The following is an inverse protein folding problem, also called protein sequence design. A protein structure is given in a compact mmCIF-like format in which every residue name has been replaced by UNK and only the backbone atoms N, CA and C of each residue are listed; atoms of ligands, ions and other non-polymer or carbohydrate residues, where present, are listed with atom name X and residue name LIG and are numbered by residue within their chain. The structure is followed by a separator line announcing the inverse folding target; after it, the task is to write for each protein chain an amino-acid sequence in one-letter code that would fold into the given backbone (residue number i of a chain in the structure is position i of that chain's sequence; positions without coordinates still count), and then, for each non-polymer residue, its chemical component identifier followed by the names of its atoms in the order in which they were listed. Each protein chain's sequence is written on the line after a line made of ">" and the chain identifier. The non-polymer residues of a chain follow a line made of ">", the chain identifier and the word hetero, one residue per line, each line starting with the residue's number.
data_IF_136532463897
#
_entry.id   IF_136532463897
#
_cell.length_a   1.000
_cell.length_b   1.000
_cell.length_c   1.000
_cell.angle_alpha   90.00
_cell.angle_beta   90.00
_cell.angle_gamma   90.00
#
_symmetry.space_group_name_H-M   'P 1'
#
loop_
_entity.id
_entity.type
_entity.pdbx_description
1 polymer ?
#
# COMPACT_ATOMS: atom_id res chain seq x y z
N UNK A 1 -14.75 -23.84 49.33
CA UNK A 1 -15.66 -22.89 48.02
C UNK A 1 -15.18 -21.92 47.89
N UNK A 2 -14.08 -21.58 46.43
CA UNK A 2 -13.07 -20.40 46.20
C UNK A 2 -14.48 -19.14 46.00
N UNK A 3 -14.38 -18.23 46.59
CA UNK A 3 -15.44 -17.40 46.54
C UNK A 3 -14.58 -15.46 46.14
N UNK A 4 -15.58 -14.83 45.00
CA UNK A 4 -14.70 -13.64 45.00
C UNK A 4 -14.97 -12.64 46.37
N UNK A 5 -14.52 -11.80 46.54
CA UNK A 5 -14.79 -10.89 47.46
C UNK A 5 -16.51 -10.21 47.14
N UNK A 6 -16.92 -9.61 47.73
CA UNK A 6 -18.62 -9.64 47.68
C UNK A 6 -18.69 -8.28 46.83
N UNK A 7 -17.75 -7.06 47.05
CA UNK A 7 -17.68 -6.05 45.88
C UNK A 7 -17.13 -6.28 44.96
N UNK A 8 -17.89 -6.89 43.66
CA UNK A 8 -17.49 -6.70 42.23
C UNK A 8 -16.60 -8.09 41.71
N UNK A 9 -16.21 -8.68 42.19
CA UNK A 9 -15.09 -10.03 41.84
C UNK A 9 -16.01 -10.65 40.82
N UNK A 10 -15.99 -11.03 39.90
CA UNK A 10 -16.50 -12.25 39.03
C UNK A 10 -15.42 -13.41 38.93
N UNK A 11 -16.12 -14.84 39.51
CA UNK A 11 -15.01 -16.00 39.36
C UNK A 11 -14.49 -16.46 38.06
N UNK A 12 -13.29 -16.46 37.37
CA UNK A 12 -13.02 -16.52 36.11
C UNK A 12 -12.01 -17.87 36.11
N UNK A 13 -11.72 -18.74 35.33
CA UNK A 13 -10.69 -19.54 34.91
C UNK A 13 -9.77 -19.25 33.90
N UNK A 14 -8.73 -20.04 34.48
CA UNK A 14 -7.31 -19.60 33.24
C UNK A 14 -8.07 -20.71 32.17
N UNK A 15 -7.39 -20.72 30.51
CA UNK A 15 -7.58 -21.42 29.88
C UNK A 15 -7.45 -22.72 30.19
N UNK A 16 -6.56 -23.36 31.00
CA UNK A 16 -6.23 -24.74 31.10
C UNK A 16 -7.03 -25.31 31.71
N UNK A 17 -8.03 -24.23 32.94
CA UNK A 17 -8.84 -24.87 33.99
C UNK A 17 -8.00 -25.08 35.21
N UNK A 18 -6.57 -24.79 35.02
CA UNK A 18 -5.87 -25.03 36.84
C UNK A 18 -5.75 -23.67 37.21
N UNK A 19 -5.78 -22.74 37.05
CA UNK A 19 -6.25 -21.96 38.08
C UNK A 19 -7.50 -21.45 38.16
N UNK A 20 -7.63 -20.81 39.34
CA UNK A 20 -9.07 -19.53 39.32
C UNK A 20 -8.76 -18.43 39.83
N UNK A 21 -9.32 -17.49 39.38
CA UNK A 21 -8.90 -16.02 39.78
C UNK A 21 -10.30 -14.91 40.12
N UNK A 22 -9.97 -13.98 40.88
CA UNK A 22 -11.20 -12.92 40.55
C UNK A 22 -11.19 -11.59 39.90
N UNK A 23 -11.59 -11.78 38.76
CA UNK A 23 -11.71 -10.51 37.87
C UNK A 23 -12.62 -9.14 37.74
N UNK A 24 -12.81 -8.12 37.63
CA UNK A 24 -13.29 -7.20 37.89
C UNK A 24 -14.62 -7.29 36.95
N UNK A 25 -14.78 -7.47 35.90
CA UNK A 25 -16.07 -7.36 35.57
C UNK A 25 -16.02 -8.89 34.63
N UNK A 26 -17.42 -9.28 34.03
CA UNK A 26 -17.77 -10.44 33.52
C UNK A 26 -17.34 -11.18 32.22
N UNK A 27 -16.88 -10.16 31.83
CA UNK A 27 -16.12 -10.51 30.55
C UNK A 27 -14.71 -10.24 30.47
N UNK A 28 -14.16 -10.10 31.85
CA UNK A 28 -12.66 -10.50 31.72
C UNK A 28 -12.31 -11.98 31.94
N UNK A 29 -11.41 -12.10 31.39
CA UNK A 29 -10.33 -13.38 31.72
C UNK A 29 -9.46 -13.99 31.73
N UNK A 30 -9.27 -14.68 32.51
CA UNK A 30 -7.77 -15.31 33.57
C UNK A 30 -6.98 -15.57 32.46
N UNK A 31 -5.48 -14.42 32.19
CA UNK A 31 -4.83 -15.30 31.16
C UNK A 31 -3.44 -15.42 32.03
N UNK A 32 -2.39 -16.10 31.91
CA UNK A 32 -0.64 -16.59 32.66
C UNK A 32 -0.84 -17.54 33.08
N UNK A 33 -0.18 -18.01 33.64
CA UNK A 33 0.92 -19.12 34.49
C UNK A 33 1.20 -18.73 35.88
N UNK A 34 1.51 -19.85 36.43
CA UNK A 34 2.56 -19.42 37.74
C UNK A 34 3.91 -18.71 37.45
N UNK A 35 4.45 -19.12 36.65
CA UNK A 35 5.22 -18.54 36.34
C UNK A 35 5.51 -17.27 35.77
N UNK A 36 4.50 -16.94 35.31
CA UNK A 36 4.28 -15.02 34.24
C UNK A 36 3.24 -14.40 35.17
N UNK A 37 2.68 -15.02 36.54
CA UNK A 37 1.70 -14.30 36.94
C UNK A 37 0.15 -14.44 36.44
N UNK A 38 -0.69 -14.07 36.70
CA UNK A 38 -1.76 -14.47 36.31
C UNK A 38 -2.43 -13.42 36.27
N UNK A 39 -3.05 -12.47 35.24
CA UNK A 39 -3.55 -11.65 34.82
C UNK A 39 -5.28 -11.61 34.30
N UNK A 40 -6.25 -10.44 34.33
CA UNK A 40 -7.62 -10.09 34.18
C UNK A 40 -7.02 -9.57 32.97
N UNK A 41 -7.54 -9.61 31.27
CA UNK A 41 -7.55 -9.21 30.37
C UNK A 41 -9.15 -8.99 30.14
N UNK A 42 -9.31 -7.90 29.41
CA UNK A 42 -10.62 -7.18 28.73
C UNK A 42 -11.16 -8.22 27.61
N UNK A 43 -12.30 -8.47 27.28
CA UNK A 43 -12.65 -9.33 26.04
C UNK A 43 -11.62 -8.94 24.56
N UNK A 44 -11.34 -9.49 23.66
CA UNK A 44 -11.05 -9.12 22.89
C UNK A 44 -8.96 -8.86 23.01
N UNK A 45 -8.77 -8.96 24.82
CA UNK A 45 -7.35 -8.52 24.74
C UNK A 45 -6.44 -9.92 25.49
N UNK A 46 -5.30 -10.58 24.98
CA UNK A 46 -4.66 -11.13 26.07
C UNK A 46 -3.48 -10.99 26.84
N UNK A 47 -2.50 -11.90 27.31
CA UNK A 47 -1.62 -11.57 28.10
C UNK A 47 -0.71 -11.48 27.38
N UNK A 48 0.49 -10.37 27.25
CA UNK A 48 1.48 -10.80 26.20
C UNK A 48 2.66 -9.78 26.67
N UNK A 49 3.74 -10.36 25.78
CA UNK A 49 5.07 -10.02 26.65
C UNK A 49 5.82 -10.67 27.04
N UNK A 50 7.03 -10.77 28.00
CA UNK A 50 7.98 -11.77 28.13
C UNK A 50 8.83 -11.24 29.40
N UNK A 51 9.53 -12.84 30.18
CA UNK A 51 9.95 -12.25 31.50
C UNK A 51 11.25 -11.26 31.03
N UNK A 52 11.79 -11.03 30.65
CA UNK A 52 12.63 -9.48 30.29
C UNK A 52 12.18 -8.38 29.72
N UNK A 53 10.74 -7.88 29.60
CA UNK A 53 10.15 -6.99 29.05
C UNK A 53 8.59 -7.06 29.94
N UNK A 54 8.47 -7.79 30.85
CA UNK A 54 7.03 -7.62 31.85
C UNK A 54 5.90 -8.75 30.79
N UNK A 55 4.76 -8.35 31.40
CA UNK A 55 3.85 -8.97 30.91
C UNK A 55 2.46 -7.75 31.11
N UNK A 56 1.97 -7.46 29.59
CA UNK A 56 0.65 -6.70 29.72
C UNK A 56 -0.46 -6.73 29.02
N UNK A 57 -1.48 -6.52 29.67
CA UNK A 57 -2.72 -7.10 28.77
C UNK A 57 -2.99 -6.20 27.47
N UNK A 58 -2.63 -6.93 25.76
CA UNK A 58 -2.42 -6.35 25.09
C UNK A 58 -3.89 -6.74 23.97
N UNK A 59 -4.28 -5.82 22.79
CA UNK A 59 -5.05 -6.28 21.85
C UNK A 59 -4.44 -7.74 21.54
N UNK A 60 -5.62 -9.14 20.10
CA UNK A 60 -5.32 -10.14 20.48
C UNK A 60 -4.16 -9.98 19.47
N UNK A 61 -3.65 -9.55 18.28
CA UNK A 61 -3.21 -9.16 17.24
C UNK A 61 -1.47 -8.05 17.97
N UNK A 62 -1.63 -7.82 19.08
CA UNK A 62 -0.30 -7.09 19.80
C UNK A 62 0.71 -8.06 20.91
N UNK A 63 1.97 -7.20 21.02
CA UNK A 63 2.87 -7.76 21.91
C UNK A 63 3.04 -7.15 22.67
N UNK A 64 3.55 -7.01 24.23
CA UNK A 64 4.14 -6.02 24.63
C UNK A 64 5.97 -5.59 24.76
N UNK A 65 6.33 -4.33 24.11
CA UNK A 65 7.60 -4.39 24.56
C UNK A 65 8.21 -3.88 25.72
N UNK A 66 7.53 -3.90 26.44
CA UNK A 66 8.02 -3.47 27.92
C UNK A 66 7.86 -1.87 27.90
N UNK A 67 7.01 -1.03 27.24
CA UNK A 67 6.61 0.11 27.25
C UNK A 67 4.90 0.53 26.54
N UNK A 68 4.70 -0.43 25.60
CA UNK A 68 3.92 -0.31 24.66
C UNK A 68 3.26 -1.24 23.99
N UNK A 69 2.07 -1.79 23.59
CA UNK A 69 1.52 -2.76 22.86
C UNK A 69 1.60 -2.70 21.32
N UNK A 70 2.71 -3.32 20.88
CA UNK A 70 3.06 -3.28 19.16
C UNK A 70 2.40 -4.55 18.75
N UNK A 71 2.38 -4.12 17.31
CA UNK A 71 1.15 -4.95 16.22
C UNK A 71 2.26 -6.42 16.27
N UNK A 72 1.89 -7.40 16.01
CA UNK A 72 2.67 -8.49 15.70
C UNK A 72 1.85 -9.15 14.48
N UNK A 73 2.56 -9.42 13.51
CA UNK A 73 2.46 -10.17 12.23
C UNK A 73 2.91 -11.42 12.26
N UNK A 74 1.68 -12.14 12.13
CA UNK A 74 1.90 -13.56 11.90
C UNK A 74 2.19 -14.34 10.66
N UNK A 75 2.50 -15.48 10.26
CA UNK A 75 2.35 -16.28 9.09
C UNK A 75 3.72 -15.80 8.10
N UNK A 76 5.03 -15.37 8.89
CA UNK A 76 5.96 -14.98 8.12
C UNK A 76 5.90 -13.39 7.83
N UNK A 77 4.59 -12.40 8.35
CA UNK A 77 4.82 -10.99 7.64
C UNK A 77 5.72 -10.12 8.52
N UNK A 78 6.21 -9.43 7.64
CA UNK A 78 6.41 -8.02 9.00
C UNK A 78 6.05 -6.81 8.99
N UNK A 79 5.94 -6.21 9.72
CA UNK A 79 5.75 -5.27 10.45
C UNK A 79 6.19 -3.50 9.68
N UNK A 80 6.01 -3.23 9.18
CA UNK A 80 6.36 -2.32 7.70
C UNK A 80 5.21 -0.91 7.77
N UNK A 81 5.66 0.32 8.40
CA UNK A 81 4.72 1.12 8.27
C UNK A 81 3.50 1.23 9.12
N UNK A 82 3.44 0.00 9.95
CA UNK A 82 2.06 0.17 10.76
C UNK A 82 1.01 -1.17 10.08
N UNK A 83 1.69 -1.56 9.35
CA UNK A 83 1.13 -2.87 8.37
C UNK A 83 1.85 -4.24 8.40
N UNK A 84 0.97 -5.76 8.34
CA UNK A 84 1.91 -6.56 8.29
C UNK A 84 1.60 -7.11 6.49
N UNK A 85 3.15 -7.17 6.19
CA UNK A 85 3.32 -7.47 4.75
C UNK A 85 4.25 -8.45 4.37
N UNK A 86 4.12 -8.99 3.60
CA UNK A 86 5.19 -10.15 3.39
C UNK A 86 6.54 -9.56 2.96
N UNK A 87 8.28 -9.77 3.90
CA UNK A 87 8.99 -9.47 3.30
C UNK A 87 9.11 -9.56 1.85
N UNK A 88 10.43 -9.29 1.81
CA UNK A 88 10.78 -8.82 0.61
C UNK A 88 11.29 -9.84 -0.39
N UNK A 89 10.72 -10.18 -1.43
CA UNK A 89 11.08 -11.56 -2.52
C UNK A 89 9.96 -12.47 -2.04
N UNK A 90 8.73 -11.95 -1.23
CA UNK A 90 7.87 -12.92 -0.92
C UNK A 90 6.73 -12.31 -0.97
N UNK A 91 5.75 -13.25 -1.04
CA UNK A 91 4.06 -12.79 -1.38
C UNK A 91 3.08 -13.67 -0.85
N UNK A 92 2.22 -13.25 -0.39
CA UNK A 92 1.33 -13.94 0.83
C UNK A 92 0.55 -14.92 -0.47
N UNK A 93 -0.02 -16.25 0.37
CA UNK A 93 -0.60 -17.32 -0.09
C UNK A 93 -1.75 -16.81 0.21
N UNK A 94 -2.97 -17.73 -0.84
CA UNK A 94 -4.19 -17.60 -0.01
C UNK A 94 -4.70 -17.92 1.48
N UNK A 95 -3.97 -18.58 1.66
CA UNK A 95 -3.66 -19.28 3.27
C UNK A 95 -2.65 -17.79 4.05
N UNK A 96 -2.73 -17.08 3.63
CA UNK A 96 -1.66 -15.81 4.44
C UNK A 96 -0.41 -16.17 4.92
N UNK A 97 0.51 -16.88 4.34
CA UNK A 97 1.75 -17.10 4.48
C UNK A 97 2.46 -16.22 3.30
N UNK A 98 3.41 -16.47 3.73
CA UNK A 98 4.12 -15.84 2.66
C UNK A 98 5.41 -16.93 2.20
N UNK A 99 5.25 -16.60 1.14
CA UNK A 99 6.28 -17.49 -0.07
C UNK A 99 6.89 -16.67 -0.89
N UNK A 100 8.48 -17.46 -1.60
CA UNK A 100 8.97 -17.05 -2.37
C UNK A 100 8.57 -16.63 -3.71
N UNK A 101 8.73 -15.64 -4.38
CA UNK A 101 8.09 -14.81 -5.49
C UNK A 101 9.23 -15.73 -6.62
N UNK A 102 8.76 -16.38 -7.28
CA UNK A 102 9.56 -16.50 -8.86
C UNK A 102 9.05 -15.62 -10.01
N UNK A 103 7.94 -14.75 -10.15
CA UNK A 103 7.65 -13.87 -10.72
C UNK A 103 8.13 -11.96 -10.24
N UNK A 104 7.70 -11.51 -11.38
CA UNK A 104 8.08 -9.97 -11.39
C UNK A 104 6.79 -9.27 -11.86
N UNK A 105 6.77 -8.19 -11.50
CA UNK A 105 5.76 -7.48 -12.26
C UNK A 105 5.89 -6.63 -13.75
N UNK A 106 7.69 -6.57 -13.39
CA UNK A 106 7.94 -5.73 -15.21
C UNK A 106 8.29 -4.29 -14.51
N UNK A 107 7.90 -3.71 -13.45
CA UNK A 107 7.73 -2.95 -13.29
C UNK A 107 9.20 -2.16 -12.26
N UNK A 108 9.52 -1.12 -12.17
CA UNK A 108 10.93 -0.81 -11.39
C UNK A 108 10.68 0.85 -10.39
N UNK A 109 11.16 1.07 -9.55
CA UNK A 109 11.13 2.35 -8.87
C UNK A 109 12.19 3.06 -9.89
N UNK A 110 11.75 4.84 -9.92
CA UNK A 110 12.54 5.39 -10.46
C UNK A 110 12.17 5.89 -11.78
N UNK A 111 11.87 4.47 -12.47
CA UNK A 111 10.85 4.72 -14.24
C UNK A 111 9.69 5.11 -14.28
N UNK A 112 9.32 5.88 -15.10
CA UNK A 112 8.46 6.89 -15.41
C UNK A 112 7.12 6.32 -16.63
N UNK A 113 6.10 6.46 -16.44
CA UNK A 113 4.88 5.80 -16.97
C UNK A 113 3.75 7.02 -17.23
N UNK A 114 3.32 6.39 -18.41
CA UNK A 114 1.45 7.27 -18.43
C UNK A 114 0.94 6.29 -18.21
N UNK A 115 -0.16 6.54 -17.60
CA UNK A 115 -1.16 5.66 -17.71
C UNK A 115 -2.59 5.96 -18.05
N UNK A 116 -2.98 4.51 -19.63
CA UNK A 116 -4.02 4.51 -20.00
C UNK A 116 -5.37 3.53 -19.43
N UNK A 117 -6.35 4.29 -18.87
CA UNK A 117 -7.04 3.66 -18.30
C UNK A 117 -8.34 3.04 -19.71
N UNK A 118 -9.27 2.30 -19.62
CA UNK A 118 -10.10 1.61 -20.23
C UNK A 118 -10.92 2.70 -20.90
N UNK A 119 -10.86 3.75 -20.88
CA UNK A 119 -11.43 4.44 -21.81
C UNK A 119 -10.91 4.80 -22.96
N UNK A 120 -9.65 4.24 -23.13
CA UNK A 120 -7.95 4.52 -24.18
C UNK A 120 -7.57 6.33 -23.68
N UNK A 121 -7.92 6.92 -23.00
CA UNK A 121 -7.30 8.34 -22.12
C UNK A 121 -6.75 7.85 -21.42
N UNK A 122 -5.71 9.44 -21.28
CA UNK A 122 -4.53 8.99 -20.07
C UNK A 122 -4.84 9.40 -18.94
N UNK A 123 -4.47 8.76 -17.72
CA UNK A 123 -4.73 9.89 -16.28
C UNK A 123 -4.09 10.83 -16.47
N UNK A 124 -4.68 12.52 -16.15
CA UNK A 124 -4.44 13.37 -16.57
C UNK A 124 -4.77 14.31 -15.40
N UNK A 125 -4.40 15.62 -15.26
CA UNK A 125 -4.06 16.20 -13.55
C UNK A 125 -5.43 17.63 -14.40
N UNK A 126 -6.58 17.69 -14.01
CA UNK A 126 -7.25 18.82 -14.40
C UNK A 126 -7.82 19.17 -13.03
N UNK A 127 -8.67 20.99 -13.26
CA UNK A 127 -9.17 21.01 -11.93
C UNK A 127 -8.85 20.59 -10.59
N UNK A 128 -7.20 20.40 -10.48
CA UNK A 128 -7.16 20.14 -8.93
C UNK A 128 -7.50 18.36 -8.72
N UNK A 129 -7.76 17.47 -9.30
CA UNK A 129 -7.83 16.07 -9.85
C UNK A 129 -7.12 15.21 -10.56
N UNK A 130 -7.04 13.81 -10.47
CA UNK A 130 -6.60 12.98 -11.74
C UNK A 130 -8.15 12.07 -12.33
N UNK A 131 -8.18 12.49 -13.96
CA UNK A 131 -9.43 12.00 -13.85
C UNK A 131 -8.71 11.48 -15.83
N UNK A 132 -9.25 9.78 -15.91
CA UNK A 132 -9.02 9.74 -17.24
C UNK A 132 -9.94 10.93 -18.30
N UNK A 133 -9.31 11.91 -18.76
CA UNK A 133 -9.47 12.97 -19.73
C UNK A 133 -8.99 13.26 -21.24
N UNK A 134 -9.32 13.73 -22.10
CA UNK A 134 -8.98 14.15 -23.19
C UNK A 134 -7.71 15.34 -23.47
N UNK A 135 -6.60 15.41 -23.75
CA UNK A 135 -5.34 16.08 -23.69
C UNK A 135 -6.07 17.25 -23.96
N UNK A 136 -5.72 18.47 -23.76
CA UNK A 136 -6.20 19.88 -24.05
C UNK A 136 -5.19 20.96 -23.70
N UNK A 137 -5.28 22.09 -23.57
CA UNK A 137 -4.26 23.30 -23.07
C UNK A 137 -4.51 23.41 -21.69
N UNK A 138 -5.31 22.83 -21.47
CA UNK A 138 -5.95 22.85 -19.64
C UNK A 138 -5.66 21.35 -19.11
N UNK A 139 -5.31 20.54 -20.13
CA UNK A 139 -5.46 18.83 -19.52
C UNK A 139 -4.26 18.12 -19.94
N UNK A 140 -3.57 17.95 -18.79
CA UNK A 140 -2.06 17.30 -19.24
C UNK A 140 -2.19 15.74 -18.80
N UNK A 141 -1.76 14.78 -19.49
CA UNK A 141 -1.24 13.44 -19.10
C UNK A 141 -0.20 13.63 -18.10
N UNK A 142 -0.66 12.59 -16.85
CA UNK A 142 0.37 12.63 -15.90
C UNK A 142 1.41 11.76 -16.35
N UNK A 143 2.89 12.68 -16.05
CA UNK A 143 4.32 11.52 -16.32
C UNK A 143 4.40 11.28 -14.49
N UNK A 144 4.41 9.85 -14.39
CA UNK A 144 4.67 9.22 -13.25
C UNK A 144 5.49 8.62 -12.66
N UNK A 145 6.45 8.83 -11.82
CA UNK A 145 7.63 8.04 -11.54
C UNK A 145 6.48 7.36 -10.00
N UNK A 146 7.23 6.07 -10.20
CA UNK A 146 6.76 5.23 -9.13
C UNK A 146 7.87 4.62 -8.18
N UNK A 147 7.71 4.98 -6.94
CA UNK A 147 8.75 5.07 -5.79
C UNK A 147 8.60 4.74 -4.51
N UNK A 148 9.11 3.41 -3.86
CA UNK A 148 9.39 3.26 -2.79
C UNK A 148 9.14 3.98 -1.83
N UNK A 149 9.75 4.79 -1.95
CA UNK A 149 10.31 6.31 -0.58
C UNK A 149 10.35 7.64 -1.01
N UNK A 150 10.69 8.39 -0.45
CA UNK A 150 10.46 10.21 -0.94
C UNK A 150 11.97 10.20 -1.77
N UNK A 151 12.95 9.39 -1.40
CA UNK A 151 14.06 9.68 -2.22
C UNK A 151 14.04 8.60 -3.39
N UNK A 152 13.04 7.95 -3.74
CA UNK A 152 12.92 7.34 -5.01
C UNK A 152 13.87 6.88 -5.52
N UNK A 153 14.87 5.94 -5.28
CA UNK A 153 15.68 4.90 -5.07
C UNK A 153 15.74 4.45 -6.33
N UNK A 154 15.74 4.20 -7.66
CA UNK A 154 16.10 3.29 -8.94
C UNK A 154 16.32 1.90 -8.82
N UNK A 155 15.64 1.03 -9.66
CA UNK A 155 15.80 -0.03 -9.82
C UNK A 155 15.54 -1.48 -9.21
N UNK A 156 14.78 -0.68 -8.40
CA UNK A 156 13.93 -1.55 -7.06
C UNK A 156 12.60 -2.53 -7.76
N UNK A 157 12.50 -3.60 -7.66
CA UNK A 157 11.10 -4.15 -8.44
C UNK A 157 9.73 -3.61 -7.50
N UNK A 158 8.48 -3.63 -8.14
CA UNK A 158 7.42 -3.22 -7.99
C UNK A 158 6.33 -4.32 -7.74
N UNK A 159 6.06 -4.99 -6.93
CA UNK A 159 5.14 -6.02 -6.55
C UNK A 159 4.14 -5.85 -5.75
N UNK A 160 2.68 -6.40 -5.31
CA UNK A 160 1.92 -6.39 -4.84
C UNK A 160 1.90 -6.04 -3.56
N UNK A 161 2.90 -6.48 -2.93
CA UNK A 161 3.35 -6.54 -1.33
C UNK A 161 3.93 -5.32 -1.51
N UNK A 162 4.68 -4.64 -2.25
CA UNK A 162 5.25 -3.19 -2.16
C UNK A 162 4.00 -1.73 -2.02
N UNK A 163 4.36 -0.95 -1.08
CA UNK A 163 3.80 0.33 -1.26
C UNK A 163 4.53 1.19 -2.32
N UNK A 164 4.17 1.53 -2.76
CA UNK A 164 4.36 2.83 -3.88
C UNK A 164 3.77 3.89 -3.89
N UNK A 165 4.82 4.85 -3.97
CA UNK A 165 4.07 6.32 -4.24
C UNK A 165 4.48 6.64 -5.71
N UNK A 166 3.37 7.52 -6.02
CA UNK A 166 3.26 7.95 -7.36
C UNK A 166 4.04 9.50 -7.37
N UNK A 167 4.65 9.97 -8.10
CA UNK A 167 5.16 11.20 -8.29
C UNK A 167 5.20 11.79 -9.99
N UNK A 168 3.85 12.96 -9.83
CA UNK A 168 3.95 13.43 -10.97
C UNK A 168 5.03 14.57 -11.63
N UNK A 169 5.82 14.30 -12.32
CA UNK A 169 6.96 15.04 -12.70
C UNK A 169 6.18 16.51 -13.86
N UNK A 170 4.87 15.90 -14.07
CA UNK A 170 4.85 17.58 -14.93
C UNK A 170 3.90 18.67 -13.55
N UNK A 171 4.38 19.56 -14.00
CA UNK A 171 3.57 20.90 -13.54
C UNK A 171 2.17 21.45 -14.00
N UNK A 172 1.63 22.59 -13.39
CA UNK A 172 0.36 22.79 -14.49
C UNK A 172 1.31 23.67 -15.64
N UNK A 173 0.88 23.41 -16.90
CA UNK A 173 0.96 24.08 -18.17
C UNK A 173 1.74 24.86 -18.49
N UNK A 174 0.91 26.36 -17.65
CA UNK A 174 1.11 27.45 -17.49
C UNK A 174 2.57 27.88 -16.95
N UNK A 175 2.61 27.34 -15.94
CA UNK A 175 3.52 27.94 -14.83
C UNK A 175 4.72 26.98 -14.75
N UNK A 176 4.80 26.00 -15.07
CA UNK A 176 5.52 24.46 -14.40
C UNK A 176 5.26 24.46 -12.77
N UNK A 177 4.23 25.02 -12.02
CA UNK A 177 3.86 24.84 -11.30
C UNK A 177 3.50 23.46 -10.45
N UNK A 178 4.00 22.94 -9.01
CA UNK A 178 3.42 21.90 -9.06
C UNK A 178 3.94 20.58 -9.67
N UNK A 179 5.12 20.87 -10.64
CA UNK A 179 5.93 19.20 -11.02
C UNK A 179 6.39 19.01 -9.58
N UNK A 180 6.74 17.71 -10.10
CA UNK A 180 7.33 16.43 -8.66
C UNK A 180 6.76 16.51 -7.46
N UNK A 181 4.97 16.46 -7.59
CA UNK A 181 4.30 16.73 -6.35
C UNK A 181 3.85 14.86 -6.07
N UNK A 182 3.44 14.56 -5.16
CA UNK A 182 3.00 13.23 -5.31
C UNK A 182 1.35 13.20 -5.42
N UNK A 183 0.84 12.37 -5.54
CA UNK A 183 -0.34 11.75 -5.74
C UNK A 183 -1.21 11.46 -4.23
N UNK A 184 -2.10 12.48 -3.84
CA UNK A 184 -2.40 12.71 -2.66
C UNK A 184 -3.62 11.18 -1.93
N UNK A 185 -3.31 10.97 -0.80
CA UNK A 185 -4.51 9.98 -0.12
C UNK A 185 -5.68 10.24 0.02
N UNK A 186 -6.43 10.79 -1.17
CA UNK A 186 -7.85 11.57 -0.91
C UNK A 186 -8.67 9.88 -1.35
N UNK A 187 -9.72 10.31 0.11
CA UNK A 187 -10.42 8.67 0.25
C UNK A 187 -12.00 9.42 0.45
N UNK A 188 -13.42 8.53 0.50
CA UNK A 188 -14.17 9.01 0.76
C UNK A 188 -15.70 9.62 -0.11
N UNK A 189 -14.94 9.91 -0.98
CA UNK A 189 -15.72 10.30 -2.13
C UNK A 189 -15.04 11.79 -3.15
N UNK A 190 -13.93 11.98 -1.42
CA UNK A 190 -12.63 12.80 -2.65
C UNK A 190 -11.58 12.31 -4.09
N UNK A 191 -11.31 13.26 -4.90
CA UNK A 191 -10.79 13.07 -5.62
C UNK A 191 -9.08 12.99 -5.60
N UNK A 192 -8.40 11.89 -6.07
CA UNK A 192 -6.69 12.11 -5.55
C UNK A 192 -6.42 13.17 -6.79
N UNK A 193 -5.64 14.11 -5.79
CA UNK A 193 -5.19 15.19 -6.50
C UNK A 193 -3.44 14.76 -6.03
N UNK A 194 -3.22 16.34 -5.53
CA UNK A 194 -1.54 16.44 -5.54
C UNK A 194 -1.24 16.93 -4.40
N UNK A 195 0.00 16.39 -3.87
CA UNK A 195 0.64 17.18 -2.35
C UNK A 195 2.06 17.35 -2.68
N UNK A 196 2.81 18.45 -1.95
CA UNK A 196 3.67 18.48 -1.66
C UNK A 196 4.40 17.64 -0.75
N UNK A 197 3.91 17.04 0.59
CA UNK A 197 3.99 16.56 1.81
C UNK A 197 3.89 15.46 1.34
N UNK A 198 5.13 14.68 1.59
CA UNK A 198 5.53 13.38 1.56
C UNK A 198 4.15 12.67 2.33
N UNK A 199 4.26 12.64 3.59
CA UNK A 199 3.09 12.11 4.51
C UNK A 199 1.84 12.14 4.21
N UNK A 200 1.40 13.09 3.17
CA UNK A 200 -0.33 12.79 2.59
C UNK A 200 -0.47 12.04 1.38
N UNK A 201 0.68 12.07 0.51
CA UNK A 201 0.80 10.96 -0.74
C UNK A 201 0.05 9.67 -0.17
N UNK A 202 -0.27 9.14 -1.47
CA UNK A 202 -1.46 8.11 -1.17
C UNK A 202 -0.04 6.76 -1.59
N UNK A 203 -0.25 5.71 -0.76
CA UNK A 203 0.20 4.32 -1.01
C UNK A 203 -0.71 3.51 -2.09
N UNK A 204 -0.07 3.29 -3.02
CA UNK A 204 -0.42 2.23 -3.79
C UNK A 204 -0.16 1.03 -4.29
N UNK A 205 -0.30 -0.07 -4.85
CA UNK A 205 -0.09 -1.20 -5.01
C UNK A 205 -0.59 -1.74 -6.67
N UNK A 206 0.19 -2.34 -7.28
CA UNK A 206 0.37 -3.12 -8.61
C UNK A 206 0.26 -4.27 -8.82
N UNK A 207 -0.98 -5.02 -9.64
CA UNK A 207 -0.87 -6.24 -9.78
C UNK A 207 -1.02 -6.47 -10.98
N UNK A 208 0.06 -6.74 -11.66
CA UNK A 208 0.18 -7.36 -13.32
C UNK A 208 -1.12 -8.07 -13.35
N UNK A 209 -1.29 -7.82 -14.72
CA UNK A 209 -2.78 -8.52 -15.37
C UNK A 209 -2.19 -9.09 -16.81
N UNK A 210 -3.00 -9.76 -17.48
CA UNK A 210 -2.77 -10.46 -18.78
C UNK A 210 -2.72 -9.18 -19.52
N UNK A 211 -1.78 -9.50 -20.73
CA UNK A 211 -1.94 -8.51 -21.84
C UNK A 211 -1.42 -7.37 -21.61
N UNK A 212 -0.24 -6.90 -20.52
CA UNK A 212 0.56 -6.09 -20.35
C UNK A 212 -0.39 -4.73 -19.61
N UNK A 213 -2.16 -5.18 -18.89
CA UNK A 213 -2.33 -4.41 -18.42
C UNK A 213 -2.09 -4.65 -16.54
N UNK A 214 -2.09 -3.48 -15.69
CA UNK A 214 -2.32 -3.24 -14.39
C UNK A 214 -3.77 -2.70 -13.65
N UNK A 215 -3.48 -3.39 -12.70
CA UNK A 215 -4.72 -3.37 -11.42
C UNK A 215 -4.17 -2.20 -10.86
N UNK A 216 -4.41 -1.22 -10.53
CA UNK A 216 -3.49 -0.29 -9.31
C UNK A 216 -5.10 0.04 -8.62
N UNK A 217 -4.39 -0.38 -7.09
CA UNK A 217 -5.18 -0.14 -5.80
C UNK A 217 -4.48 0.68 -4.67
N UNK A 218 -5.31 1.09 -3.97
CA UNK A 218 -4.26 1.65 -2.68
C UNK A 218 -3.58 0.08 -2.03
N UNK A 219 -2.99 0.22 -1.54
CA UNK A 219 -1.73 -0.37 -0.71
C UNK A 219 -2.44 -1.44 0.46
N UNK A 220 -3.39 -0.76 1.37
CA UNK A 220 -3.95 -1.45 2.55
C UNK A 220 -5.87 -1.02 1.85
N UNK A 221 -6.11 -0.19 1.04
CA UNK A 221 -7.60 0.26 0.72
C UNK A 221 -7.81 -0.15 -0.67
N UNK A 222 -8.92 -0.33 -1.20
CA UNK A 222 -9.44 -0.51 -2.50
C UNK A 222 -9.49 1.03 -3.45
N UNK A 223 -8.98 1.00 -4.73
CA UNK A 223 -9.06 2.25 -5.35
C UNK A 223 -9.92 1.96 -6.62
N UNK A 224 -10.91 3.27 -6.61
CA UNK A 224 -11.70 3.09 -7.87
C UNK A 224 -12.20 4.06 -8.13
N UNK A 225 -13.27 3.91 -9.60
CA UNK A 225 -13.28 5.39 -10.06
C UNK A 225 -15.05 6.51 -8.90
N UNK A 226 -14.48 7.82 -9.08
CA UNK A 226 -15.38 9.05 -8.62
C UNK A 226 -15.95 9.80 -9.61
N UNK A 227 -16.74 10.30 -9.29
CA UNK A 227 -17.85 11.01 -9.82
C UNK A 227 -17.12 11.81 -11.05
N UNK A 228 -17.06 12.48 -12.41
CA UNK A 228 -18.44 12.41 -12.97
C UNK A 228 -17.72 10.99 -13.85
N UNK A 229 -19.15 10.32 -14.19
CA UNK A 229 -18.85 9.24 -14.96
C UNK A 229 -18.53 9.92 -16.17
N UNK A 230 -18.41 11.16 -16.82
CA UNK A 230 -17.78 10.92 -18.80
C UNK A 230 -16.40 10.81 -18.21
N UNK A 231 -15.56 11.76 -17.28
CA UNK A 231 -14.47 11.77 -17.20
C UNK A 231 -13.72 11.46 -15.44
N UNK A 232 -14.25 9.93 -15.60
CA UNK A 232 -14.04 9.51 -13.97
C UNK A 232 -13.37 9.75 -13.23
N UNK A 233 -13.22 9.98 -12.13
CA UNK A 233 -11.75 10.50 -11.34
C UNK A 233 -11.30 9.34 -10.57
N UNK A 234 -10.40 8.98 -9.49
CA UNK A 234 -10.15 8.38 -8.93
C UNK A 234 -10.11 8.30 -7.07
N UNK A 235 -10.62 7.67 -6.51
CA UNK A 235 -10.47 8.04 -5.47
C UNK A 235 -10.05 6.46 -4.42
N UNK A 236 -9.39 6.45 -3.39
CA UNK A 236 -9.76 5.30 -2.43
C UNK A 236 -10.75 4.77 -1.48
N UNK A 237 -11.14 3.91 -1.51
CA UNK A 237 -12.39 3.29 -0.62
C UNK A 237 -11.69 2.15 0.25
N UNK A 238 -11.97 2.48 1.30
CA UNK A 238 -11.57 2.01 3.12
C UNK A 238 -12.97 0.10 2.71
N UNK A 239 -13.87 0.51 2.21
CA UNK A 239 -15.26 -0.61 2.62
C UNK A 239 -14.93 -1.80 1.30
N UNK A 240 -13.81 -1.16 0.50
CA UNK A 240 -13.76 -2.52 -0.35
C UNK A 240 -12.30 -2.33 -0.80
N UNK A 241 -11.55 -3.50 0.24
CA UNK A 241 -9.79 -2.87 0.51
C UNK A 241 -9.56 -4.24 -1.38
N UNK A 242 -10.08 -4.79 -1.88
CA UNK A 242 -9.85 -5.53 -3.28
C UNK A 242 -10.33 -4.81 -4.63
N UNK A 243 -10.95 -3.75 -4.48
CA UNK A 243 -11.03 -2.62 -5.58
C UNK A 243 -10.06 -2.24 -6.69
N UNK A 244 -9.96 -2.42 -7.38
CA UNK A 244 -8.58 -1.07 -8.20
C UNK A 244 -9.17 -0.96 -9.52
N UNK A 245 -8.40 0.05 -10.13
CA UNK A 245 -8.64 0.51 -11.18
C UNK A 245 -7.53 -0.10 -12.20
N UNK A 246 -8.26 -0.31 -13.76
CA UNK A 246 -7.48 -0.71 -14.48
C UNK A 246 -6.67 -0.04 -15.68
N UNK A 247 -5.26 -0.32 -16.09
CA UNK A 247 -4.76 0.47 -16.67
C UNK A 247 -3.48 -0.20 -17.27
N UNK A 248 -3.42 0.21 -18.65
CA UNK A 248 -1.96 -0.15 -19.12
C UNK A 248 -1.40 1.45 -18.90
N UNK A 249 0.06 0.47 -18.31
CA UNK A 249 1.35 1.52 -18.53
C UNK A 249 2.42 1.48 -19.35
N UNK A 250 2.53 2.54 -20.02
CA UNK A 250 3.34 3.15 -20.91
C UNK A 250 4.52 3.92 -20.51
N UNK A 251 5.53 3.07 -20.86
CA UNK A 251 6.68 3.46 -20.06
C UNK A 251 7.12 4.74 -20.88
N UNK A 252 7.86 5.51 -20.48
CA UNK A 252 8.16 6.77 -21.30
C UNK A 252 9.67 7.49 -20.32
N UNK A 253 10.61 8.02 -21.12
CA UNK A 253 11.48 8.66 -20.26
C UNK A 253 11.14 9.51 -19.48
N UNK A 254 11.91 9.66 -17.99
CA UNK A 254 11.47 10.66 -16.81
C UNK A 254 11.95 12.22 -17.36
N UNK A 255 12.97 12.02 -18.15
CA UNK A 255 14.00 13.61 -18.39
C UNK A 255 13.95 12.80 -19.95
N UNK A 256 13.03 14.01 -20.72
CA UNK A 256 12.74 13.18 -22.30
C UNK A 256 13.86 14.33 -23.11
N UNK A 257 15.18 14.89 -22.12
CA UNK A 257 16.25 15.84 -22.81
C UNK A 257 17.26 14.76 -22.61
N UNK A 258 17.45 13.67 -21.78
CA UNK A 258 18.64 12.57 -21.47
C UNK A 258 19.23 12.40 -22.70
N UNK A 259 20.24 12.25 -23.11
CA UNK A 259 20.77 11.58 -24.24
C UNK A 259 20.46 10.20 -24.21
N UNK A 260 20.64 9.37 -23.27
CA UNK A 260 20.84 8.23 -23.18
C UNK A 260 18.98 7.36 -23.59
N UNK A 261 18.14 8.55 -24.04
CA UNK A 261 16.55 7.99 -24.38
C UNK A 261 16.99 7.96 -25.97
N UNK A 262 18.08 7.85 -26.81
CA UNK A 262 18.63 7.51 -27.98
C UNK A 262 18.29 6.58 -27.83
N UNK A 263 19.06 5.76 -26.91
CA UNK A 263 19.40 4.37 -26.74
C UNK A 263 17.98 3.15 -26.97
N UNK A 264 17.34 4.12 -26.26
CA UNK A 264 16.01 2.94 -25.68
C UNK A 264 15.24 2.48 -27.49
N UNK A 265 15.91 2.62 -28.47
CA UNK A 265 15.18 2.62 -29.81
C UNK A 265 16.38 1.37 -30.45
N UNK A 266 17.19 1.20 -29.70
CA UNK A 266 17.71 -0.03 -29.97
C UNK A 266 17.92 -1.80 -30.20
N UNK A 267 16.40 -2.03 -29.28
CA UNK A 267 17.29 -3.30 -28.53
C UNK A 267 15.28 -3.78 -28.71
N UNK A 268 14.71 -3.94 -29.03
CA UNK A 268 13.36 -4.55 -29.28
C UNK A 268 12.73 -4.58 -30.69
N UNK A 269 12.47 -6.30 -31.08
CA UNK A 269 12.20 -6.58 -32.60
C UNK A 269 10.58 -6.37 -32.84
N UNK A 270 10.04 -5.16 -32.29
CA UNK A 270 9.10 -5.01 -32.39
C UNK A 270 8.34 -3.47 -31.66
N UNK A 271 9.65 -2.25 -32.02
CA UNK A 271 9.40 -1.26 -31.41
C UNK A 271 7.86 -0.40 -32.19
N UNK A 272 6.86 -0.45 -32.66
CA UNK A 272 5.58 -0.22 -32.90
C UNK A 272 5.50 -0.80 -34.02
N UNK A 273 5.13 -2.05 -34.29
CA UNK A 273 5.01 -3.11 -35.27
C UNK A 273 5.25 -2.47 -37.06
N UNK A 274 6.51 -2.95 -37.15
CA UNK A 274 6.73 -2.25 -38.26
C UNK A 274 7.97 -1.30 -38.46
N UNK A 275 9.07 -1.04 -38.27
CA UNK A 275 10.41 -0.39 -38.18
C UNK A 275 10.49 0.98 -38.18
N UNK A 276 11.15 1.31 -37.20
CA UNK A 276 11.86 1.92 -37.06
C UNK A 276 13.61 2.21 -37.37
N UNK A 277 13.82 1.93 -38.35
CA UNK A 277 15.05 1.38 -38.95
C UNK A 277 15.84 2.78 -38.86
N UNK A 278 16.86 2.77 -37.95
CA UNK A 278 17.80 3.58 -37.87
C UNK A 278 19.43 3.78 -38.38
N UNK A 279 19.22 3.30 -39.77
CA UNK A 279 20.40 3.17 -40.45
C UNK A 279 20.40 4.29 -41.86
N UNK A 280 20.68 5.08 -41.82
CA UNK A 280 22.24 5.82 -41.90
C UNK A 280 22.37 6.95 -40.91
N UNK A 281 22.97 7.65 -40.37
CA UNK A 281 24.03 8.55 -41.36
C UNK A 281 24.90 8.72 -39.93
N UNK A 282 26.21 8.45 -40.31
CA UNK A 282 27.78 8.74 -39.85
C UNK A 282 28.23 10.01 -40.62
#
# INVERSE_FOLDING_TARGET
>A
MFACPADGGYITLSADKRAAGCCEDEDQALFGSLEDGYHCCAAGHHLAGSKKVGFECCPADHTFDGEQCTQVCDNGKELIDGHCVCPEGTAETPEGDCKALDCTSGLETGKCYMFQGMSGQRLSFSANQYSEATPSKAVIPGKFQLCKDETCTPGNPINPSHAVYIRDLHGVLATGAGAGRWLDKKSEGAHIGRTPNFPDAGQFAFTKWPCGKYCLSGFTQGLGLACPVTNPAITFYSKNPQACVEFELIEVPCDIRSDENNCAWKSSGNQCCGRVDCKDEL
#
